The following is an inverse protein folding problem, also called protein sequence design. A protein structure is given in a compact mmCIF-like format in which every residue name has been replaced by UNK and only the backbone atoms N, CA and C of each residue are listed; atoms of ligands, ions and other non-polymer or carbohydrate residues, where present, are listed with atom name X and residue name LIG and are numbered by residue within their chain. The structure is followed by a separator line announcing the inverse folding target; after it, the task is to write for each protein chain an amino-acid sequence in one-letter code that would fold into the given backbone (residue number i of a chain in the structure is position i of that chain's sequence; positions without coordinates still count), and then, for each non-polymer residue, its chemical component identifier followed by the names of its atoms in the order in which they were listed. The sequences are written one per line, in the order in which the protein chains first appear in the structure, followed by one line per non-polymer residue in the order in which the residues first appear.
data_IF_145055783000
#
_entry.id   IF_145055783000
#
_cell.length_a   1.000
_cell.length_b   1.000
_cell.length_c   1.000
_cell.angle_alpha   90.00
_cell.angle_beta   90.00
_cell.angle_gamma   90.00
#
_symmetry.space_group_name_H-M   'P 1'
#
loop_
_entity.id
_entity.type
_entity.pdbx_description
1 polymer ?
#
# COMPACT_ATOMS: atom_id res chain seq x y z
N UNK A 1 37.94 -75.48 28.08
CA UNK A 1 36.14 -74.64 28.39
C UNK A 1 36.51 -73.61 28.31
N UNK A 2 35.84 -72.79 27.36
CA UNK A 2 35.74 -70.84 27.20
C UNK A 2 35.91 -70.62 25.81
N UNK A 3 34.34 -70.90 25.06
CA UNK A 3 33.75 -70.47 23.94
C UNK A 3 32.44 -69.78 23.39
N UNK A 4 32.49 -69.14 24.35
CA UNK A 4 30.71 -68.73 24.75
C UNK A 4 30.20 -67.27 24.85
N UNK A 5 31.07 -66.07 24.78
CA UNK A 5 30.83 -64.72 25.50
C UNK A 5 30.81 -63.60 24.25
N UNK A 6 31.16 -63.80 23.07
CA UNK A 6 31.76 -62.53 22.00
C UNK A 6 30.76 -62.59 21.18
N UNK A 7 29.60 -63.65 21.18
CA UNK A 7 28.96 -63.69 19.84
C UNK A 7 27.59 -62.52 20.58
N UNK A 8 27.12 -62.21 20.97
CA UNK A 8 26.41 -61.84 22.20
C UNK A 8 25.66 -60.01 21.65
N UNK A 9 27.52 -59.58 21.92
CA UNK A 9 27.19 -57.81 22.16
C UNK A 9 27.48 -57.57 20.63
N UNK A 10 28.28 -57.98 19.85
CA UNK A 10 28.32 -57.58 18.62
C UNK A 10 27.02 -57.49 17.69
N UNK A 11 26.05 -58.47 17.93
CA UNK A 11 24.84 -58.72 17.31
C UNK A 11 23.66 -57.38 17.80
N UNK A 12 23.97 -57.14 19.10
CA UNK A 12 22.99 -56.03 19.84
C UNK A 12 22.96 -54.84 19.31
N UNK A 13 24.24 -54.37 19.52
CA UNK A 13 25.41 -53.29 18.58
C UNK A 13 24.80 -52.89 17.28
N UNK A 14 24.65 -54.25 16.57
CA UNK A 14 24.04 -54.08 14.93
C UNK A 14 22.78 -53.39 15.13
N UNK A 15 22.07 -54.25 15.68
CA UNK A 15 20.55 -54.20 15.51
C UNK A 15 19.91 -52.44 16.00
N UNK A 16 20.79 -51.79 17.24
CA UNK A 16 20.63 -50.65 17.97
C UNK A 16 20.95 -49.53 16.41
N UNK A 17 22.31 -49.86 15.83
CA UNK A 17 22.55 -48.86 14.81
C UNK A 17 21.65 -49.16 13.25
N UNK A 18 21.26 -50.60 13.08
CA UNK A 18 19.99 -50.66 12.04
C UNK A 18 19.30 -49.47 12.37
N UNK A 19 18.41 -49.71 13.48
CA UNK A 19 17.37 -49.16 14.08
C UNK A 19 17.69 -47.45 14.04
N UNK A 20 18.75 -47.24 14.43
CA UNK A 20 18.95 -45.61 14.12
C UNK A 20 19.48 -45.02 12.20
N UNK A 21 19.73 -45.57 12.15
CA UNK A 21 19.73 -45.47 10.58
C UNK A 21 18.73 -44.77 9.64
N UNK A 22 17.40 -46.33 9.89
CA UNK A 22 16.00 -46.14 9.71
C UNK A 22 15.33 -45.15 10.38
N UNK A 23 15.29 -44.60 11.63
CA UNK A 23 15.23 -43.02 11.92
C UNK A 23 15.51 -42.48 11.37
N UNK A 24 16.89 -42.03 11.21
CA UNK A 24 17.70 -41.00 10.42
C UNK A 24 17.32 -41.00 8.70
N UNK A 25 17.24 -41.58 8.29
CA UNK A 25 16.63 -42.04 6.88
C UNK A 25 14.74 -41.20 6.85
N UNK A 26 13.79 -41.51 7.92
CA UNK A 26 13.06 -41.43 8.02
C UNK A 26 12.71 -39.96 8.31
N UNK A 27 13.76 -39.13 8.99
CA UNK A 27 13.39 -37.78 9.73
C UNK A 27 14.15 -37.25 8.41
N UNK A 28 14.82 -37.75 7.30
CA UNK A 28 15.68 -37.00 6.56
C UNK A 28 14.83 -36.30 5.02
N UNK A 29 13.61 -37.85 4.99
CA UNK A 29 12.80 -38.11 4.07
C UNK A 29 11.21 -36.81 4.64
N UNK A 30 11.05 -36.76 5.69
CA UNK A 30 10.40 -36.00 6.45
C UNK A 30 10.69 -34.44 5.68
N UNK A 31 11.56 -33.74 5.76
CA UNK A 31 12.33 -32.65 5.79
C UNK A 31 11.70 -32.58 3.98
N UNK A 32 11.60 -33.04 3.52
CA UNK A 32 11.63 -32.88 2.04
C UNK A 32 9.84 -32.46 1.59
N UNK A 33 9.08 -33.20 2.90
CA UNK A 33 6.97 -32.79 3.01
C UNK A 33 7.70 -31.70 3.90
N UNK A 34 7.85 -30.61 3.54
CA UNK A 34 8.14 -29.15 4.05
C UNK A 34 6.47 -28.34 3.64
N UNK A 35 5.76 -28.28 4.20
CA UNK A 35 4.85 -27.17 3.53
C UNK A 35 5.29 -26.25 2.86
N UNK A 36 4.82 -26.50 1.64
CA UNK A 36 5.26 -25.41 0.94
C UNK A 36 4.63 -23.99 1.53
N UNK A 37 5.27 -22.80 1.93
CA UNK A 37 5.14 -21.62 2.29
C UNK A 37 3.86 -21.07 0.98
N UNK A 38 2.93 -20.85 1.52
CA UNK A 38 1.76 -20.08 0.43
C UNK A 38 2.04 -19.28 0.57
N UNK A 39 2.71 -18.44 -0.20
CA UNK A 39 2.70 -17.24 -0.78
C UNK A 39 1.56 -17.15 -1.26
N UNK A 40 0.52 -15.94 -0.68
CA UNK A 40 -0.76 -15.15 -1.33
C UNK A 40 -0.54 -14.64 -2.54
N UNK A 41 -0.59 -15.14 -3.10
CA UNK A 41 -0.38 -14.62 -4.95
C UNK A 41 -1.40 -13.23 -5.10
N UNK A 42 -1.17 -11.88 -4.09
CA UNK A 42 -1.74 -11.12 -4.02
C UNK A 42 -2.27 -10.35 -5.70
N UNK A 43 -3.11 -9.50 -6.05
CA UNK A 43 -3.64 -9.46 -6.99
C UNK A 43 -2.89 -7.90 -7.56
N UNK A 44 -3.23 -6.46 -6.43
CA UNK A 44 -3.09 -5.69 -6.52
C UNK A 44 -2.12 -4.82 -5.23
N UNK A 45 -1.53 -4.31 -5.13
CA UNK A 45 0.04 -3.93 -4.47
C UNK A 45 -0.33 -2.75 -4.42
N UNK A 46 -0.64 -2.00 -2.62
CA UNK A 46 -0.76 -0.25 -2.81
C UNK A 46 0.80 -0.17 -2.55
N UNK A 47 1.02 1.24 -2.71
CA UNK A 47 1.95 2.00 -2.84
C UNK A 47 2.37 3.53 -2.06
N UNK A 48 3.01 3.98 -1.59
CA UNK A 48 3.25 5.56 -1.22
C UNK A 48 4.43 5.96 -2.33
N UNK A 49 3.63 7.00 -3.36
CA UNK A 49 4.66 7.36 -4.24
C UNK A 49 5.20 8.45 -3.68
N UNK A 50 5.32 9.58 -2.60
CA UNK A 50 5.11 10.55 -2.35
C UNK A 50 4.43 11.02 -1.35
N UNK A 51 5.09 11.82 -0.67
CA UNK A 51 4.07 12.56 0.49
C UNK A 51 4.67 14.15 0.57
N UNK A 52 3.58 14.58 1.21
CA UNK A 52 3.94 16.19 1.49
C UNK A 52 3.50 16.50 3.03
N UNK A 53 4.41 17.28 3.73
CA UNK A 53 4.22 18.09 4.90
C UNK A 53 3.52 19.46 4.98
N UNK A 54 2.26 19.59 5.38
CA UNK A 54 1.54 20.69 5.66
C UNK A 54 2.15 21.72 7.01
N UNK A 55 1.69 22.80 6.87
CA UNK A 55 1.72 23.91 7.85
C UNK A 55 1.11 23.47 8.94
N UNK A 56 0.12 22.58 8.97
CA UNK A 56 -0.20 22.26 10.26
C UNK A 56 -0.10 20.96 11.04
N UNK A 57 0.93 20.50 10.36
CA UNK A 57 1.55 19.62 10.67
C UNK A 57 0.85 17.86 10.54
N UNK A 58 0.02 18.25 9.13
CA UNK A 58 -0.42 16.90 8.86
C UNK A 58 0.41 16.59 7.72
N UNK A 59 0.30 15.31 6.97
CA UNK A 59 0.57 15.19 5.49
C UNK A 59 -0.45 14.59 4.82
N UNK A 60 -0.06 14.86 3.22
CA UNK A 60 -0.84 14.91 2.59
C UNK A 60 -0.02 13.94 1.60
N UNK A 61 -0.66 12.31 1.53
CA UNK A 61 0.16 11.51 0.87
C UNK A 61 -0.43 11.03 -0.66
N UNK A 62 0.30 10.88 -1.62
CA UNK A 62 -0.23 10.42 -2.97
C UNK A 62 0.22 9.06 -2.74
N UNK A 63 -0.93 8.43 -3.09
CA UNK A 63 -1.06 6.78 -2.65
C UNK A 63 -1.44 6.27 -4.27
N UNK A 64 -0.89 5.18 -4.81
CA UNK A 64 -0.77 4.69 -6.24
C UNK A 64 -1.19 2.89 -5.89
N UNK A 65 -0.64 2.03 -6.86
CA UNK A 65 -1.11 0.83 -6.81
C UNK A 65 -0.35 0.04 -8.20
N UNK A 66 -0.15 -1.14 -8.07
CA UNK A 66 0.49 -1.91 -8.72
C UNK A 66 -0.58 -3.17 -9.02
N UNK A 67 -1.29 -3.23 -10.12
CA UNK A 67 -1.94 -4.32 -10.61
C UNK A 67 -1.04 -5.57 -11.13
N UNK A 68 -0.80 -6.86 -11.06
CA UNK A 68 -0.32 -8.15 -11.48
C UNK A 68 -1.40 -8.57 -12.36
N UNK A 69 -2.56 -8.15 -12.88
CA UNK A 69 -3.45 -8.59 -13.42
C UNK A 69 -3.31 -8.01 -15.16
N UNK A 70 -4.15 -9.23 -15.91
CA UNK A 70 -4.20 -9.01 -17.19
C UNK A 70 -5.35 -7.61 -17.89
N UNK A 71 -6.33 -7.71 -17.38
CA UNK A 71 -6.77 -6.04 -17.23
C UNK A 71 -7.76 -5.98 -16.17
N UNK A 72 -8.86 -5.19 -16.16
CA UNK A 72 -9.37 -4.41 -14.89
C UNK A 72 -9.66 -5.40 -13.58
N UNK A 73 -9.23 -5.33 -12.69
CA UNK A 73 -9.50 -6.19 -11.06
C UNK A 73 -10.63 -4.86 -10.41
N UNK A 74 -11.35 -5.26 -10.00
CA UNK A 74 -12.38 -4.54 -9.13
C UNK A 74 -12.51 -5.15 -8.01
N UNK A 75 -12.19 -4.02 -6.68
CA UNK A 75 -12.39 -4.70 -5.50
C UNK A 75 -13.61 -3.82 -5.09
N UNK A 76 -14.36 -3.54 -4.27
CA UNK A 76 -15.37 -2.90 -3.78
C UNK A 76 -14.79 -2.87 -2.20
N UNK A 77 -15.30 -1.56 -1.80
CA UNK A 77 -15.15 -0.70 -0.58
C UNK A 77 -15.23 -2.10 0.77
N UNK A 78 -14.57 -1.93 1.63
CA UNK A 78 -14.63 -2.66 2.19
C UNK A 78 -13.64 -3.89 2.88
N UNK A 79 -13.67 -4.59 3.80
CA UNK A 79 -12.51 -5.84 4.22
C UNK A 79 -11.67 -5.90 3.31
N UNK A 80 -11.39 -5.59 1.81
CA UNK A 80 -10.27 -5.94 1.08
C UNK A 80 -9.87 -4.73 0.60
N UNK A 81 -10.47 -3.53 1.05
CA UNK A 81 -10.24 -2.55 0.33
C UNK A 81 -11.06 -0.75 0.95
N UNK A 82 -10.74 -1.10 2.22
CA UNK A 82 -11.10 -0.42 3.43
C UNK A 82 -9.72 0.76 4.23
N UNK A 83 -9.69 2.27 4.76
CA UNK A 83 -8.56 3.10 4.74
C UNK A 83 -9.44 3.14 6.45
N UNK A 84 -8.25 3.32 6.88
CA UNK A 84 -8.19 3.49 8.16
C UNK A 84 -7.71 5.29 8.61
N UNK A 85 -8.30 5.79 9.61
CA UNK A 85 -9.25 5.94 10.08
C UNK A 85 -11.03 6.24 8.69
N UNK A 86 -11.95 5.62 9.31
CA UNK A 86 -12.95 6.07 8.17
C UNK A 86 -13.38 7.03 7.79
N UNK A 87 -13.35 8.16 8.28
CA UNK A 87 -13.34 9.44 7.65
C UNK A 87 -12.45 9.42 6.19
N UNK A 88 -11.12 8.74 6.22
CA UNK A 88 -10.20 8.91 4.92
C UNK A 88 -11.00 7.73 3.82
N UNK A 89 -12.35 6.93 3.99
CA UNK A 89 -13.01 5.85 3.16
C UNK A 89 -13.54 6.74 2.10
N UNK A 90 -13.70 6.02 1.02
CA UNK A 90 -14.28 6.31 0.03
C UNK A 90 -13.87 6.98 -1.56
N UNK A 91 -12.47 7.59 -1.12
CA UNK A 91 -11.42 8.47 -2.21
C UNK A 91 -10.69 7.37 -2.78
N UNK A 92 -10.66 5.70 -2.29
CA UNK A 92 -9.67 5.08 -2.87
C UNK A 92 -10.72 4.26 -4.16
N UNK A 93 -9.41 3.79 -4.98
CA UNK A 93 -10.13 3.40 -6.30
C UNK A 93 -10.96 1.77 -6.09
N UNK A 94 -12.06 1.29 -6.80
CA UNK A 94 -12.55 0.29 -6.95
C UNK A 94 -12.01 -0.69 -8.00
N UNK A 95 -11.65 0.26 -8.54
CA UNK A 95 -11.40 -0.40 -10.51
C UNK A 95 -9.95 -0.41 -10.11
N UNK A 96 -8.72 -1.01 -11.03
CA UNK A 96 -7.62 -1.46 -11.02
C UNK A 96 -6.66 -1.81 -12.10
N UNK A 97 -6.63 -1.13 -12.99
CA UNK A 97 -6.33 -1.28 -14.23
C UNK A 97 -4.70 -2.39 -14.19
N UNK A 98 -4.49 -3.02 -14.98
CA UNK A 98 -3.05 -3.67 -15.22
C UNK A 98 -1.82 -2.75 -14.97
N UNK A 99 -0.59 -3.16 -14.42
CA UNK A 99 0.54 -2.25 -14.22
C UNK A 99 0.54 -1.25 -13.01
N UNK A 100 1.27 -0.42 -13.04
CA UNK A 100 1.69 0.25 -12.22
C UNK A 100 0.35 1.71 -12.55
N UNK A 101 -0.14 2.83 -11.17
CA UNK A 101 -1.01 3.49 -11.44
C UNK A 101 -0.38 4.10 -10.19
N UNK A 102 0.03 5.28 -10.58
CA UNK A 102 0.61 6.43 -9.48
C UNK A 102 -0.13 7.41 -9.47
N UNK A 103 -0.07 7.94 -8.01
CA UNK A 103 -1.21 9.37 -7.94
C UNK A 103 -2.54 8.72 -8.04
N UNK A 104 -3.09 6.91 -7.95
CA UNK A 104 -4.28 7.24 -7.85
C UNK A 104 -5.42 7.77 -6.91
N UNK A 105 -4.91 8.21 -6.08
CA UNK A 105 -5.75 8.85 -4.90
C UNK A 105 -4.67 10.00 -4.06
N UNK A 106 -5.46 10.97 -3.48
CA UNK A 106 -4.38 11.22 -2.22
C UNK A 106 -5.54 11.32 -0.99
N UNK A 107 -4.66 11.63 0.24
CA UNK A 107 -5.24 11.27 1.80
C UNK A 107 -4.48 12.77 2.26
N UNK A 108 -5.28 13.03 3.06
CA UNK A 108 -4.64 13.75 4.19
C UNK A 108 -4.67 13.23 5.67
N UNK A 109 -3.79 13.00 6.50
CA UNK A 109 -3.61 12.73 7.68
C UNK A 109 -2.94 13.09 8.64
N UNK A 110 -3.46 13.15 10.04
CA UNK A 110 -2.86 14.27 10.86
C UNK A 110 -1.63 13.29 11.49
N UNK A 111 -0.78 14.36 11.91
CA UNK A 111 0.33 13.66 13.06
C UNK A 111 -0.59 12.44 14.21
N UNK A 112 -1.36 12.83 14.46
CA UNK A 112 -2.37 12.03 15.36
C UNK A 112 -3.17 10.28 14.65
N UNK A 113 -3.02 10.49 13.71
CA UNK A 113 -3.70 9.58 12.90
C UNK A 113 -2.32 8.44 12.60
N UNK A 114 -2.01 8.77 11.53
CA UNK A 114 -0.19 8.35 11.61
C UNK A 114 0.36 7.60 12.96
N UNK A 115 0.56 8.21 13.76
CA UNK A 115 0.38 7.36 15.39
C UNK A 115 -0.55 6.20 15.63
N UNK A 116 -1.77 6.50 15.53
CA UNK A 116 -2.65 5.55 15.90
C UNK A 116 -2.93 4.38 14.69
N UNK A 117 -1.45 4.23 13.66
CA UNK A 117 -1.73 3.91 12.33
C UNK A 117 -2.84 3.30 11.38
N UNK A 118 -3.21 4.76 11.11
CA UNK A 118 -3.63 4.99 9.76
C UNK A 118 -3.18 4.53 8.01
N UNK A 119 -4.02 3.94 7.56
CA UNK A 119 -3.35 2.82 6.80
C UNK A 119 -4.54 2.87 5.80
N UNK A 120 -4.18 1.66 4.51
CA UNK A 120 -4.89 1.28 3.59
C UNK A 120 -4.86 0.09 3.71
N UNK A 121 -5.93 -1.39 3.72
CA UNK A 121 -5.78 -2.41 3.50
C UNK A 121 -6.73 -2.63 2.08
N UNK A 122 -5.51 -3.67 1.43
CA UNK A 122 -5.77 -3.81 -0.27
C UNK A 122 -5.62 -5.07 -0.38
N UNK A 123 -6.52 -6.42 -0.78
CA UNK A 123 -6.34 -7.10 -0.93
C UNK A 123 -5.44 -8.75 0.12
N UNK A 124 -5.36 -7.86 1.67
CA UNK A 124 -4.26 -8.39 1.95
C UNK A 124 -3.35 -8.15 2.44
N UNK A 125 -3.25 -6.72 1.37
CA UNK A 125 -1.78 -5.93 1.92
C UNK A 125 -2.47 -4.94 2.64
N UNK A 126 -1.46 -4.48 3.38
CA UNK A 126 -1.08 -3.11 4.61
C UNK A 126 -0.48 -1.95 4.14
N UNK A 127 -0.96 -0.85 3.87
CA UNK A 127 -0.11 -0.07 3.18
C UNK A 127 -0.20 0.82 4.50
N UNK A 128 0.39 0.80 5.86
CA UNK A 128 0.87 1.30 6.71
C UNK A 128 1.46 2.82 6.37
N UNK A 129 0.97 4.04 6.48
CA UNK A 129 1.34 5.04 6.32
C UNK A 129 2.50 5.79 7.23
N UNK A 130 2.75 5.40 8.27
CA UNK A 130 3.41 6.12 9.18
C UNK A 130 5.01 5.12 8.42
N UNK A 131 4.94 4.28 7.88
CA UNK A 131 5.88 3.24 8.25
C UNK A 131 6.36 3.68 6.61
N UNK A 132 5.12 3.87 5.74
CA UNK A 132 5.57 4.45 4.24
C UNK A 132 6.08 5.48 3.87
N UNK A 133 5.70 6.68 5.18
CA UNK A 133 6.42 8.22 4.78
C UNK A 133 7.70 8.12 5.83
N UNK A 134 8.17 7.03 6.26
CA UNK A 134 9.62 6.82 6.71
C UNK A 134 10.31 6.49 5.70
N UNK A 135 9.67 5.76 4.42
CA UNK A 135 10.84 4.73 3.68
C UNK A 135 10.53 5.67 2.10
N UNK A 136 9.57 6.33 1.98
CA UNK A 136 9.38 6.93 1.07
C UNK A 136 9.95 9.00 0.57
N UNK A 137 10.18 9.19 -0.15
CA UNK A 137 10.89 10.60 -0.55
C UNK A 137 9.63 11.62 -0.45
N UNK A 138 9.98 12.85 -0.01
CA UNK A 138 8.67 13.74 -0.15
C UNK A 138 8.58 14.24 -1.48
N UNK A 139 7.52 15.01 -2.04
CA UNK A 139 7.13 15.24 -3.44
C UNK A 139 8.05 15.77 -4.36
N UNK A 140 8.37 15.98 -5.35
CA UNK A 140 8.62 17.24 -6.29
C UNK A 140 7.95 18.39 -5.54
N UNK A 141 8.65 19.76 -5.83
CA UNK A 141 7.91 21.04 -5.61
C UNK A 141 7.17 21.04 -7.04
N UNK A 142 7.42 20.72 -7.76
CA UNK A 142 6.16 21.14 -8.73
C UNK A 142 5.10 19.87 -9.46
N UNK A 143 5.18 19.16 -8.26
CA UNK A 143 3.83 18.27 -8.37
C UNK A 143 2.11 18.56 -8.41
N UNK A 144 1.59 18.53 -9.39
CA UNK A 144 0.39 18.60 -9.51
C UNK A 144 -0.21 17.51 -8.45
N UNK A 145 -0.82 17.85 -7.29
CA UNK A 145 -1.17 16.65 -6.16
C UNK A 145 -2.89 16.54 -7.31
N UNK A 146 -3.05 15.07 -7.35
CA UNK A 146 -4.05 14.85 -7.86
C UNK A 146 -5.29 15.51 -7.13
N UNK A 147 -6.10 16.66 -7.63
CA UNK A 147 -7.03 17.26 -6.63
C UNK A 147 -7.81 17.00 -5.50
N UNK A 148 -7.50 17.03 -4.47
CA UNK A 148 -7.98 17.20 -2.89
C UNK A 148 -9.25 16.82 -3.25
N UNK A 149 -9.87 15.59 -2.86
CA UNK A 149 -11.56 15.32 -3.29
C UNK A 149 -11.82 15.73 -2.50
N UNK A 150 -12.42 17.05 -2.10
CA UNK A 150 -13.40 18.17 -2.02
C UNK A 150 -12.91 19.43 -2.05
N UNK A 151 -13.12 19.64 -3.47
CA UNK A 151 -13.97 20.50 -4.45
C UNK A 151 -13.27 22.06 -4.22
N UNK A 152 -12.58 22.68 -3.41
CA UNK A 152 -12.31 23.75 -3.25
C UNK A 152 -11.23 24.33 -3.60
N UNK A 153 -10.02 23.92 -4.12
CA UNK A 153 -8.91 24.39 -5.05
C UNK A 153 -8.95 25.04 -6.25
N UNK A 154 -9.56 24.59 -7.27
CA UNK A 154 -10.15 24.98 -7.97
C UNK A 154 -10.67 26.12 -7.99
N UNK A 155 -12.33 25.90 -7.59
CA UNK A 155 -13.09 27.15 -7.37
C UNK A 155 -12.45 28.70 -7.18
N UNK A 156 -11.22 28.75 -6.13
CA UNK A 156 -11.02 29.69 -5.50
C UNK A 156 -9.98 30.40 -6.65
N UNK A 157 -9.06 29.91 -7.64
CA UNK A 157 -8.60 30.64 -8.75
C UNK A 157 -9.63 31.31 -10.24
N UNK A 158 -10.55 30.23 -10.33
CA UNK A 158 -11.91 30.69 -10.53
C UNK A 158 -12.71 32.17 -10.38
N UNK A 159 -12.68 31.49 -9.26
CA UNK A 159 -13.36 33.29 -8.61
C UNK A 159 -12.79 34.66 -8.82
N UNK A 160 -11.38 34.35 -8.38
CA UNK A 160 -10.47 35.63 -8.72
C UNK A 160 -10.61 35.80 -10.01
N UNK A 161 -10.29 34.80 -10.97
CA UNK A 161 -10.22 35.53 -12.08
C UNK A 161 -11.69 36.23 -12.75
N UNK A 162 -12.83 35.49 -12.73
CA UNK A 162 -14.21 36.32 -12.38
C UNK A 162 -13.95 37.53 -12.35
N UNK A 163 -13.43 38.02 -10.80
CA UNK A 163 -13.83 39.28 -10.53
C UNK A 163 -12.56 40.37 -11.10
N UNK A 164 -11.17 39.95 -11.77
CA UNK A 164 -10.90 40.85 -12.29
C UNK A 164 -11.20 40.84 -13.68
N UNK A 165 -11.82 40.19 -14.05
CA UNK A 165 -12.65 39.90 -15.38
C UNK A 165 -13.67 41.25 -15.49
N UNK A 166 -14.39 40.68 -15.01
CA UNK A 166 -15.92 41.59 -14.28
C UNK A 166 -15.52 43.13 -14.25
N UNK A 167 -14.39 43.29 -13.23
CA UNK A 167 -14.11 44.56 -13.07
C UNK A 167 -13.30 45.65 -14.48
N UNK A 168 -12.70 44.44 -15.24
CA UNK A 168 -12.00 45.31 -16.30
C UNK A 168 -12.97 46.09 -16.84
N UNK A 169 -14.09 44.39 -17.15
CA UNK A 169 -15.03 44.97 -18.31
C UNK A 169 -16.22 46.15 -18.14
N UNK A 170 -16.19 46.10 -16.52
CA UNK A 170 -16.90 47.53 -16.11
C UNK A 170 -16.42 49.05 -16.31
N UNK A 171 -15.12 49.18 -15.76
CA UNK A 171 -14.15 49.93 -16.07
C UNK A 171 -14.17 50.26 -17.94
N UNK A 172 -14.07 49.27 -18.39
CA UNK A 172 -14.66 50.02 -20.05
C UNK A 172 -15.49 50.10 -20.40
N UNK A 173 -16.77 49.94 -20.03
CA UNK A 173 -17.78 50.11 -20.42
C UNK A 173 -18.55 51.50 -20.07
N UNK A 174 -17.80 52.17 -18.59
CA UNK A 174 -18.29 53.12 -18.14
C UNK A 174 -17.35 54.16 -18.81
N UNK A 175 -16.23 54.29 -19.32
CA UNK A 175 -15.45 55.29 -20.01
C UNK A 175 -15.97 55.58 -21.31
N UNK A 176 -16.52 54.24 -22.29
CA UNK A 176 -17.25 54.21 -23.63
C UNK A 176 -18.02 55.19 -23.08
N UNK A 177 -19.44 54.90 -21.61
CA UNK A 177 -20.42 56.19 -21.93
C UNK A 177 -20.49 57.13 -21.53
N UNK A 178 -18.97 57.47 -21.15
CA UNK A 178 -18.35 59.23 -20.45
C UNK A 178 -18.10 59.89 -21.92
N UNK A 179 -18.35 59.36 -22.91
CA UNK A 179 -17.66 60.20 -24.39
C UNK A 179 -18.92 59.70 -25.04
N UNK A 180 -20.12 59.76 -25.02
CA UNK A 180 -21.26 60.45 -25.80
C UNK A 180 -21.59 61.78 -24.69
#
# INVERSE_FOLDING_TARGET
MDDGNRSSTARRLRAGAARAALAAVIALVGLLVLPGTASAAWKVEPLLDCHVANADGSRTLVVGYTSHTWGVWRVPHGKKNDLYPSRLQGVQPTAFESGTTHGAFTVRVTAAELRSGARWELEGYVLDFAAAVGSTSPCPPSSELPEEGNGTGPAIALAAAGVVGGVMVHRASRRARALQ
#
